data_IF_475514182503
#
_entry.id   IF_475514182503
#
_cell.length_a   1.000
_cell.length_b   1.000
_cell.length_c   1.000
_cell.angle_alpha   90.00
_cell.angle_beta   90.00
_cell.angle_gamma   90.00
#
_symmetry.space_group_name_H-M   'P 1'
#
loop_
_entity.id
_entity.type
_entity.pdbx_description
1 polymer ?
#
# COMPACT_ATOMS: atom_id res chain seq x y z
N UNK A 1 -23.97 -35.10 -8.10
CA UNK A 1 -23.46 -34.68 -7.17
C UNK A 1 -23.98 -33.01 -6.80
N UNK A 2 -24.21 -32.41 -5.38
CA UNK A 2 -24.21 -31.35 -5.26
C UNK A 2 -23.19 -30.15 -5.41
N UNK A 3 -24.01 -29.38 -6.45
CA UNK A 3 -23.33 -28.24 -6.93
C UNK A 3 -22.87 -27.28 -5.96
N UNK A 4 -21.96 -27.15 -4.92
CA UNK A 4 -21.55 -26.15 -4.51
C UNK A 4 -21.25 -24.60 -4.83
N UNK A 5 -22.51 -24.04 -4.96
CA UNK A 5 -22.35 -22.71 -5.68
C UNK A 5 -21.83 -22.27 -4.54
N UNK A 6 -20.41 -21.50 -5.08
CA UNK A 6 -19.35 -20.72 -4.16
C UNK A 6 -20.10 -19.36 -3.56
N UNK A 7 -20.20 -18.79 -2.56
CA UNK A 7 -20.96 -18.10 -2.36
C UNK A 7 -20.84 -16.55 -3.04
N UNK A 8 -21.56 -16.02 -3.76
CA UNK A 8 -21.38 -14.87 -4.51
C UNK A 8 -20.52 -13.79 -3.30
N UNK A 9 -19.13 -13.30 -3.50
CA UNK A 9 -18.30 -12.91 -2.57
C UNK A 9 -19.23 -11.40 -2.34
N UNK A 10 -20.05 -11.21 -1.09
CA UNK A 10 -20.24 -9.92 -1.03
C UNK A 10 -19.32 -9.37 -0.90
N UNK A 11 -19.32 -8.04 -1.50
CA UNK A 11 -17.82 -6.72 -1.91
C UNK A 11 -18.00 -6.40 -0.54
N UNK A 12 -16.74 -6.17 0.04
CA UNK A 12 -16.40 -6.16 1.05
C UNK A 12 -15.69 -4.87 1.51
N UNK A 13 -17.33 -3.89 2.10
CA UNK A 13 -17.19 -2.71 1.78
C UNK A 13 -16.29 -1.75 2.68
N UNK A 14 -16.07 -2.47 4.06
CA UNK A 14 -15.03 -2.18 4.54
C UNK A 14 -13.62 -1.94 3.92
N UNK A 15 -13.26 -2.73 3.14
CA UNK A 15 -11.81 -2.71 2.36
C UNK A 15 -11.62 -2.02 1.53
N UNK A 16 -13.03 -2.01 0.68
CA UNK A 16 -12.85 -0.88 -0.57
C UNK A 16 -12.83 0.99 0.18
N UNK A 17 -13.56 1.04 1.23
CA UNK A 17 -13.13 2.43 2.31
C UNK A 17 -12.02 2.62 2.71
N UNK A 18 -11.48 0.95 3.09
CA UNK A 18 -10.23 1.36 3.26
C UNK A 18 -8.91 1.33 2.38
N UNK A 19 -9.14 0.70 0.95
CA UNK A 19 -8.52 1.22 0.16
C UNK A 19 -8.38 2.66 -0.38
N UNK A 20 -9.57 3.33 -0.36
CA UNK A 20 -9.59 4.30 -0.35
C UNK A 20 -8.84 5.55 0.30
N UNK A 21 -8.72 5.12 1.43
CA UNK A 21 -8.16 5.70 2.63
C UNK A 21 -6.76 5.82 2.45
N UNK A 22 -6.11 4.52 2.02
CA UNK A 22 -4.72 4.71 1.56
C UNK A 22 -4.61 5.00 -0.15
N UNK A 23 -5.02 5.06 -0.53
CA UNK A 23 -5.19 5.75 -1.83
C UNK A 23 -5.01 7.40 -1.75
N UNK A 24 -5.62 8.06 -0.88
CA UNK A 24 -5.42 9.44 -0.05
C UNK A 24 -3.96 9.30 0.20
N UNK A 25 -3.65 8.56 1.26
CA UNK A 25 -2.44 8.56 1.92
C UNK A 25 -1.49 8.72 1.31
N UNK A 26 -1.24 7.61 0.03
CA UNK A 26 -0.45 7.69 -1.27
C UNK A 26 -0.20 8.95 -1.74
N UNK A 27 -1.24 9.72 -1.75
CA UNK A 27 -1.09 10.88 -2.55
C UNK A 27 -0.50 12.22 -1.77
N UNK A 28 -0.62 12.06 -0.37
CA UNK A 28 -0.42 12.92 0.72
C UNK A 28 1.16 12.63 0.86
N UNK A 29 1.40 11.53 0.98
CA UNK A 29 2.93 10.62 0.66
C UNK A 29 3.38 11.54 -0.38
N UNK A 30 3.43 11.82 -1.37
CA UNK A 30 4.29 12.68 -2.73
C UNK A 30 3.81 13.85 -2.69
N UNK A 31 2.72 14.60 -2.49
CA UNK A 31 3.04 15.62 -1.98
C UNK A 31 3.62 16.51 -0.84
N UNK A 32 4.21 15.76 -0.45
CA UNK A 32 4.82 16.00 1.29
C UNK A 32 6.26 16.26 0.83
N UNK A 33 6.88 15.00 -0.25
CA UNK A 33 8.15 15.02 -0.84
C UNK A 33 8.60 16.31 -1.40
N UNK A 34 7.99 17.48 -1.92
CA UNK A 34 8.46 18.34 -1.85
C UNK A 34 8.54 19.49 -0.91
N UNK A 35 8.05 19.26 0.49
CA UNK A 35 8.52 20.07 1.67
C UNK A 35 8.66 19.38 2.89
N UNK A 36 9.56 18.22 2.63
CA UNK A 36 9.88 17.78 3.42
C UNK A 36 11.17 16.67 3.17
N UNK A 37 11.64 15.72 3.78
CA UNK A 37 12.19 14.84 3.80
C UNK A 37 11.97 13.37 3.42
N UNK A 38 11.00 13.11 2.34
CA UNK A 38 10.48 12.21 2.24
C UNK A 38 11.34 11.50 0.70
N UNK A 39 12.41 11.77 0.53
CA UNK A 39 13.62 11.00 -0.46
C UNK A 39 13.14 11.82 -1.96
N UNK A 40 13.98 11.70 -2.84
CA UNK A 40 14.11 12.54 -4.03
C UNK A 40 12.68 12.70 -4.85
N UNK A 41 12.73 14.14 -5.58
CA UNK A 41 11.06 14.23 -5.60
C UNK A 41 11.70 15.27 -6.92
N UNK A 42 11.20 15.54 -7.91
CA UNK A 42 11.25 16.73 -9.32
C UNK A 42 11.20 17.81 -9.29
N UNK A 43 10.44 18.54 -8.07
CA UNK A 43 10.08 19.41 -7.82
C UNK A 43 10.67 19.70 -6.49
N UNK A 44 11.20 21.17 -5.92
CA UNK A 44 11.69 21.79 -5.32
C UNK A 44 11.02 23.28 -5.16
N UNK A 45 10.55 23.52 -4.17
CA UNK A 45 10.11 24.83 -4.02
C UNK A 45 10.99 26.09 -3.48
N UNK A 46 10.57 27.07 -4.50
CA UNK A 46 11.50 28.29 -5.17
C UNK A 46 11.60 29.02 -3.23
N UNK A 47 10.35 29.24 -2.60
CA UNK A 47 10.27 29.64 -1.15
C UNK A 47 11.26 29.12 -0.20
N UNK A 48 12.29 29.61 0.61
CA UNK A 48 13.24 28.76 1.59
C UNK A 48 12.31 28.67 3.20
N UNK A 49 10.75 28.86 2.62
CA UNK A 49 10.08 28.79 4.48
C UNK A 49 9.45 27.61 4.06
N UNK A 50 9.40 26.77 3.27
CA UNK A 50 7.82 25.89 2.82
C UNK A 50 8.81 24.77 3.16
N UNK A 51 9.92 24.39 3.65
CA UNK A 51 10.08 22.97 4.34
C UNK A 51 9.31 22.63 6.32
N UNK A 52 9.12 21.26 5.77
CA UNK A 52 8.23 21.43 6.85
C UNK A 52 8.60 20.16 8.30
N UNK A 53 9.57 20.49 9.08
CA UNK A 53 10.46 19.72 9.63
C UNK A 53 9.61 18.22 10.40
N UNK A 54 7.97 18.59 10.22
CA UNK A 54 7.45 17.34 11.11
C UNK A 54 6.97 15.71 10.24
N UNK A 55 7.32 16.55 8.81
CA UNK A 55 7.06 15.48 7.32
C UNK A 55 7.95 14.41 8.13
N UNK A 56 9.00 14.65 8.62
CA UNK A 56 9.56 13.66 8.84
C UNK A 56 9.53 12.18 10.27
N UNK A 57 8.22 12.88 10.58
CA UNK A 57 7.76 11.56 11.74
C UNK A 57 6.89 10.98 10.33
N UNK A 58 6.15 11.65 9.79
CA UNK A 58 5.50 11.31 8.89
C UNK A 58 5.41 10.19 7.79
N UNK A 59 6.64 10.49 6.90
CA UNK A 59 7.02 9.65 5.64
C UNK A 59 7.36 8.11 6.72
N UNK A 60 8.15 8.29 7.33
CA UNK A 60 8.09 6.70 8.22
C UNK A 60 6.80 6.03 8.58
N UNK A 61 6.49 7.05 9.32
CA UNK A 61 4.74 6.48 10.03
C UNK A 61 4.08 5.76 8.98
N UNK A 62 3.93 6.31 8.12
CA UNK A 62 2.84 6.09 6.28
C UNK A 62 4.03 5.00 6.04
N UNK A 63 4.80 4.86 5.18
CA UNK A 63 5.70 3.62 4.98
C UNK A 63 5.86 2.84 5.56
N UNK A 64 5.85 2.55 6.69
CA UNK A 64 5.60 1.42 7.92
C UNK A 64 4.79 0.62 7.93
N UNK A 65 3.11 0.82 6.88
CA UNK A 65 2.40 0.46 6.68
C UNK A 65 1.36 0.34 5.24
N UNK A 66 1.56 1.63 4.79
CA UNK A 66 0.43 2.02 3.73
C UNK A 66 0.64 0.93 2.10
N UNK A 67 1.77 0.59 2.10
CA UNK A 67 2.23 -0.23 0.47
C UNK A 67 2.05 -1.43 1.44
N UNK A 68 2.49 -1.85 2.57
CA UNK A 68 2.15 -3.76 3.29
C UNK A 68 0.74 -4.07 2.97
N UNK A 69 -0.19 -3.16 3.68
CA UNK A 69 -1.50 -2.84 3.80
C UNK A 69 -2.26 -3.14 2.34
N UNK A 70 -1.39 -2.28 1.34
CA UNK A 70 -1.86 -2.67 0.12
C UNK A 70 -1.69 -3.90 -0.48
N UNK A 71 -0.41 -4.34 -0.17
CA UNK A 71 -0.09 -6.03 -0.96
C UNK A 71 -0.85 -6.92 -0.04
N UNK A 72 -1.47 -6.90 1.45
CA UNK A 72 -2.33 -7.73 2.11
C UNK A 72 -3.62 -7.76 1.06
N UNK A 73 -4.00 -6.41 1.23
CA UNK A 73 -5.54 -6.48 0.83
C UNK A 73 -5.12 -6.82 -0.47
N UNK A 74 -4.61 -6.92 -1.65
CA UNK A 74 -4.84 -7.31 -2.66
C UNK A 74 -4.01 -8.47 -3.14
N UNK A 75 -3.73 -9.33 -2.18
CA UNK A 75 -3.34 -10.97 -2.00
C UNK A 75 -4.84 -11.48 -1.68
N UNK A 76 -5.26 -10.80 -0.94
CA UNK A 76 -6.83 -11.41 0.27
C UNK A 76 -7.35 -11.82 -1.19
N UNK A 77 -7.58 -10.94 -2.27
CA UNK A 77 -8.62 -11.35 -2.89
C UNK A 77 -7.98 -11.93 -4.11
N UNK A 78 -6.71 -12.90 -3.92
CA UNK A 78 -6.13 -13.36 -5.37
C UNK A 78 -6.50 -14.88 -5.00
N UNK A 79 -6.80 -16.23 -4.01
CA UNK A 79 -6.92 -17.18 -4.48
C UNK A 79 -8.35 -17.53 -4.46
N UNK A 80 -9.35 -16.54 -4.33
CA UNK A 80 -10.61 -16.75 -4.20
C UNK A 80 -10.76 -16.52 -5.68
N UNK A 81 -10.20 -15.69 -6.60
CA UNK A 81 -10.16 -14.81 -7.90
C UNK A 81 -9.37 -16.12 -8.71
N UNK A 82 -8.63 -16.94 -8.28
CA UNK A 82 -7.90 -17.99 -9.27
C UNK A 82 -8.85 -19.35 -9.12
N UNK A 83 -9.41 -19.52 -7.91
CA UNK A 83 -10.23 -20.38 -7.64
C UNK A 83 -11.71 -20.23 -8.49
N UNK A 84 -11.57 -19.49 -8.64
CA UNK A 84 -13.46 -19.50 -9.26
C UNK A 84 -12.79 -18.71 -11.27
N UNK A 85 -11.79 -18.34 -11.79
CA UNK A 85 -11.14 -18.33 -13.08
C UNK A 85 -11.02 -19.19 -13.32
N UNK A 86 -9.77 -20.23 -12.82
CA UNK A 86 -8.55 -20.83 -12.93
C UNK A 86 -7.80 -20.18 -13.74
N UNK A 87 -6.69 -20.87 -13.83
CA UNK A 87 -5.10 -20.13 -13.63
C UNK A 87 -4.89 -19.42 -14.87
N UNK A 88 -5.74 -20.07 -16.43
CA UNK A 88 -5.17 -19.31 -17.44
C UNK A 88 -6.23 -17.82 -17.36
N UNK A 89 -7.59 -18.30 -17.30
CA UNK A 89 -7.97 -16.83 -17.23
C UNK A 89 -7.77 -15.47 -16.44
N UNK A 90 -7.26 -16.17 -15.19
CA UNK A 90 -6.63 -15.21 -14.09
C UNK A 90 -5.36 -14.60 -14.71
N UNK A 91 -4.27 -15.37 -15.14
CA UNK A 91 -3.22 -14.97 -15.65
C UNK A 91 -3.57 -13.90 -16.72
N UNK A 92 -4.42 -14.10 -17.36
CA UNK A 92 -4.89 -12.89 -18.66
C UNK A 92 -5.34 -12.34 -18.25
N UNK A 93 -6.64 -11.94 -16.84
CA UNK A 93 -7.04 -10.87 -16.28
C UNK A 93 -6.16 -10.01 -15.66
N UNK A 94 -4.74 -10.39 -15.10
CA UNK A 94 -4.00 -9.89 -14.32
C UNK A 94 -2.97 -9.05 -15.15
N UNK A 95 -2.41 -9.83 -15.84
CA UNK A 95 -1.47 -9.29 -17.23
C UNK A 95 -2.31 -7.87 -17.89
N UNK A 96 -3.61 -8.38 -18.41
CA UNK A 96 -4.30 -7.31 -19.10
C UNK A 96 -4.21 -5.76 -17.48
N UNK A 97 -4.93 -6.14 -16.99
CA UNK A 97 -5.16 -4.86 -15.77
C UNK A 97 -3.84 -4.52 -14.87
N UNK A 98 -2.65 -5.43 -14.76
CA UNK A 98 -1.16 -5.00 -14.11
C UNK A 98 -0.65 -4.44 -14.99
N UNK A 99 -0.34 -5.22 -15.73
CA UNK A 99 0.65 -4.73 -17.14
C UNK A 99 0.39 -3.71 -18.20
N UNK A 100 -0.81 -3.69 -18.87
CA UNK A 100 -0.97 -2.31 -19.65
C UNK A 100 -0.95 -1.27 -18.86
N UNK A 101 -1.33 -0.54 -18.13
CA UNK A 101 -0.89 0.71 -16.98
C UNK A 101 0.81 0.69 -16.86
N UNK A 102 1.27 -0.55 -16.40
CA UNK A 102 2.58 -0.30 -16.43
C UNK A 102 3.50 0.09 -17.61
N UNK A 103 3.00 -0.73 -18.70
CA UNK A 103 3.42 -0.27 -19.95
C UNK A 103 3.44 1.29 -20.09
N UNK A 104 2.21 1.95 -19.92
CA UNK A 104 1.85 3.18 -20.49
C UNK A 104 2.69 3.99 -19.75
N UNK A 105 2.83 3.81 -18.47
CA UNK A 105 3.78 4.49 -17.45
C UNK A 105 5.60 4.64 -18.22
N UNK A 106 5.66 3.00 -18.57
CA UNK A 106 7.10 2.74 -19.27
C UNK A 106 7.42 3.65 -19.68
N UNK A 107 5.97 3.70 -20.94
CA UNK A 107 6.28 4.81 -22.56
C UNK A 107 6.72 6.22 -22.24
N UNK A 108 5.81 6.45 -21.48
CA UNK A 108 5.32 8.28 -20.77
C UNK A 108 6.56 8.14 -20.26
N UNK A 109 7.34 7.56 -19.37
CA UNK A 109 8.21 7.72 -18.52
C UNK A 109 9.62 8.01 -19.95
N UNK A 110 9.91 6.79 -20.52
CA UNK A 110 10.72 7.24 -21.53
C UNK A 110 10.42 8.51 -22.58
N UNK A 111 9.64 8.60 -22.85
CA UNK A 111 8.88 9.78 -23.96
C UNK A 111 9.66 11.08 -23.22
N UNK A 112 9.04 11.30 -21.76
CA UNK A 112 9.36 12.42 -20.82
C UNK A 112 10.50 11.85 -20.40
N UNK A 113 11.85 11.13 -20.26
CA UNK A 113 12.53 11.78 -19.20
C UNK A 113 13.75 10.87 -20.07
N UNK A 114 13.76 10.37 -20.74
CA UNK A 114 14.50 9.61 -22.19
C UNK A 114 14.95 8.49 -21.85
N UNK A 115 14.47 7.75 -20.27
CA UNK A 115 14.65 6.85 -19.32
C UNK A 115 13.45 5.73 -19.63
N UNK A 116 13.35 4.60 -19.99
CA UNK A 116 12.11 3.62 -19.34
C UNK A 116 12.25 3.45 -17.99
N UNK A 117 11.43 4.03 -16.92
CA UNK A 117 11.37 3.40 -15.49
C UNK A 117 10.01 3.20 -15.13
N UNK A 118 9.73 2.37 -14.20
CA UNK A 118 8.48 2.14 -13.84
C UNK A 118 7.49 3.00 -13.00
N UNK A 119 8.55 4.21 -12.66
CA UNK A 119 8.32 5.37 -11.97
C UNK A 119 7.69 4.63 -10.50
N UNK A 120 6.69 5.36 -10.00
CA UNK A 120 5.59 4.95 -9.21
C UNK A 120 4.76 3.95 -8.78
N UNK A 121 4.68 2.80 -10.01
CA UNK A 121 4.45 1.84 -10.45
C UNK A 121 5.16 0.38 -10.23
N UNK A 122 5.83 0.63 -9.13
CA UNK A 122 6.81 -0.42 -8.94
C UNK A 122 5.78 -1.68 -8.21
N UNK A 123 4.63 -0.99 -7.30
CA UNK A 123 3.75 -1.74 -6.92
C UNK A 123 2.87 -2.58 -7.90
N UNK A 124 2.39 -2.56 -8.87
CA UNK A 124 1.70 -3.27 -9.49
C UNK A 124 2.69 -4.53 -10.59
N UNK A 125 3.82 -3.85 -10.92
CA UNK A 125 4.88 -4.82 -11.04
C UNK A 125 5.73 -5.99 -10.09
N UNK A 126 5.64 -5.72 -8.44
CA UNK A 126 5.72 -6.75 -7.73
C UNK A 126 4.03 -7.31 -7.47
N UNK A 127 3.09 -7.07 -7.48
CA UNK A 127 2.03 -7.60 -7.33
C UNK A 127 1.68 -8.23 -8.68
N UNK A 128 1.82 -8.15 -9.90
CA UNK A 128 2.19 -9.12 -10.72
C UNK A 128 2.88 -10.28 -10.56
N UNK A 129 4.37 -10.12 -10.22
CA UNK A 129 4.97 -10.96 -9.76
C UNK A 129 4.69 -11.70 -9.11
N UNK A 130 3.96 -11.32 -8.13
CA UNK A 130 3.86 -12.13 -6.48
C UNK A 130 2.74 -13.24 -6.95
N UNK A 131 1.72 -12.55 -7.90
CA UNK A 131 0.27 -13.36 -8.37
C UNK A 131 0.54 -14.37 -9.59
N UNK A 132 2.08 -13.73 -9.67
CA UNK A 132 2.48 -15.50 -10.93
C UNK A 132 3.25 -16.38 -10.48
N UNK A 133 4.06 -15.69 -9.38
CA UNK A 133 4.62 -16.72 -8.28
C UNK A 133 3.72 -17.36 -7.55
N UNK A 134 2.62 -17.69 -6.77
CA UNK A 134 1.45 -17.90 -6.06
C UNK A 134 1.14 -18.62 -7.36
N UNK A 135 0.74 -18.08 -8.46
CA UNK A 135 -0.16 -19.21 -9.44
C UNK A 135 1.00 -20.40 -9.41
N UNK A 136 1.85 -20.58 -9.99
CA UNK A 136 3.19 -21.19 -9.81
C UNK A 136 3.57 -22.55 -8.58
N UNK A 137 3.31 -22.06 -7.62
CA UNK A 137 3.69 -22.52 -6.64
C UNK A 137 2.02 -23.43 -6.21
N UNK A 138 0.38 -22.60 -6.91
CA UNK A 138 -0.47 -23.28 -6.35
C UNK A 138 -0.89 -24.78 -7.98
N UNK A 139 0.03 -24.43 -8.54
CA UNK A 139 -0.18 -25.61 -9.81
C UNK A 139 0.56 -26.63 -9.38
N UNK A 140 1.68 -26.26 -8.58
CA UNK A 140 2.72 -27.27 -8.30
C UNK A 140 1.98 -28.03 -7.18
N UNK A 141 1.72 -26.95 -5.99
CA UNK A 141 1.02 -27.85 -5.35
C UNK A 141 -0.36 -28.53 -5.26
N UNK A 142 -0.90 -27.83 -6.22
CA UNK A 142 -2.88 -28.56 -6.78
C UNK A 142 -2.48 -30.65 -6.39
N UNK A 143 -1.56 -30.98 -7.34
CA UNK A 143 -1.50 -32.52 -6.94
C UNK A 143 -0.85 -32.89 -6.07
N UNK A 144 -0.82 -31.98 -4.49
CA UNK A 144 -0.43 -32.65 -3.31
C UNK A 144 -1.59 -32.99 -2.46
N UNK A 145 -3.04 -32.71 -2.99
CA UNK A 145 -3.98 -32.10 -1.80
C UNK A 145 -3.82 -31.83 -0.91
N UNK A 146 -3.31 -30.47 -0.82
CA UNK A 146 -2.81 -29.88 0.39
C UNK A 146 -3.48 -29.54 1.53
N UNK A 147 -4.22 -30.53 2.03
CA UNK A 147 -4.89 -30.24 3.61
C UNK A 147 -4.58 -29.65 4.75
N UNK A 148 -4.78 -27.97 4.32
CA UNK A 148 -4.17 -27.25 5.60
C UNK A 148 -5.76 -27.24 6.13
N UNK A 149 -4.74 -27.44 7.23
CA UNK A 149 -5.98 -27.41 8.59
C UNK A 149 -6.56 -26.09 8.38
N UNK A 150 -8.17 -25.78 7.94
CA UNK A 150 -8.23 -24.37 7.94
C UNK A 150 -8.49 -23.92 9.02
N UNK A 151 -8.11 -24.24 10.68
CA UNK A 151 -8.27 -23.46 11.58
C UNK A 151 -6.89 -22.94 12.50
N UNK A 152 -6.86 -21.42 12.18
CA UNK A 152 -5.60 -20.86 12.52
C UNK A 152 -5.98 -19.52 12.43
N UNK A 153 -7.24 -19.28 13.57
CA UNK A 153 -7.52 -17.98 13.78
C UNK A 153 -5.85 -16.80 14.24
N UNK A 154 -6.20 -15.73 13.67
CA UNK A 154 -5.10 -14.57 14.26
C UNK A 154 -5.41 -14.11 15.96
N UNK A 155 -3.80 -14.40 16.42
CA UNK A 155 -4.00 -13.88 17.45
C UNK A 155 -2.68 -12.98 17.91
N UNK A 156 -2.95 -12.31 19.06
CA UNK A 156 -1.95 -11.18 19.65
C UNK A 156 -0.46 -12.22 19.57
N UNK A 157 -0.40 -13.28 20.25
CA UNK A 157 0.83 -14.23 20.26
C UNK A 157 2.03 -14.52 18.23
N UNK A 158 0.57 -14.53 17.68
CA UNK A 158 1.11 -14.81 16.31
C UNK A 158 1.34 -13.41 15.86
N UNK A 159 0.55 -12.30 16.26
CA UNK A 159 1.42 -11.25 15.60
C UNK A 159 2.47 -10.77 15.94
N UNK A 160 3.11 -10.97 17.21
CA UNK A 160 4.23 -11.03 17.79
C UNK A 160 5.35 -11.85 17.07
N UNK A 161 4.90 -13.08 16.93
CA UNK A 161 5.42 -14.16 16.37
C UNK A 161 6.28 -13.69 14.49
N UNK A 162 4.95 -12.81 14.14
CA UNK A 162 5.49 -12.47 12.81
C UNK A 162 6.11 -10.93 12.58
N UNK A 163 5.99 -10.86 13.64
CA UNK A 163 6.17 -9.13 13.94
C UNK A 163 8.22 -9.72 14.48
N UNK A 164 8.49 -10.59 15.14
CA UNK A 164 9.79 -10.81 15.34
C UNK A 164 10.43 -11.57 14.12
N UNK A 165 9.79 -12.37 13.35
CA UNK A 165 10.02 -12.73 12.05
C UNK A 165 10.38 -11.89 11.03
N UNK A 166 9.53 -11.03 11.11
CA UNK A 166 9.95 -10.06 10.05
C UNK A 166 10.95 -8.91 10.34
N UNK A 167 11.19 -8.65 11.78
CA UNK A 167 12.26 -7.91 12.49
C UNK A 167 13.55 -8.40 12.06
N UNK A 168 13.45 -10.00 12.26
CA UNK A 168 15.07 -10.30 12.40
C UNK A 168 15.29 -10.65 10.96
N UNK A 169 14.28 -10.82 9.94
CA UNK A 169 14.82 -11.14 8.40
C UNK A 169 14.89 -9.33 8.03
N UNK A 170 14.26 -8.19 8.17
CA UNK A 170 14.38 -6.73 8.13
C UNK A 170 15.82 -6.16 8.48
N UNK A 171 16.42 -6.43 9.95
CA UNK A 171 17.59 -6.01 10.27
C UNK A 171 18.82 -6.67 9.52
N UNK A 172 18.61 -8.17 9.22
CA UNK A 172 20.11 -8.78 7.99
C UNK A 172 19.90 -8.16 6.75
N UNK A 173 18.51 -8.24 5.94
CA UNK A 173 18.36 -7.61 4.85
C UNK A 173 19.02 -5.87 5.04
N UNK A 174 18.61 -4.96 5.81
CA UNK A 174 19.25 -3.60 6.14
C UNK A 174 21.03 -3.39 6.31
N UNK A 175 21.55 -4.22 6.80
CA UNK A 175 22.80 -4.34 7.17
C UNK A 175 23.62 -4.32 5.48
N UNK A 176 23.13 -4.59 4.63
CA UNK A 176 23.97 -4.77 2.98
C UNK A 176 22.71 -3.12 2.30
N UNK A 177 21.43 -3.30 2.41
CA UNK A 177 20.70 -2.55 1.67
C UNK A 177 19.89 -1.56 2.83
N UNK A 178 20.82 -0.52 2.90
CA UNK A 178 19.84 0.77 3.61
C UNK A 178 18.52 1.27 2.94
N UNK A 179 17.34 1.56 3.38
CA UNK A 179 16.60 2.61 2.95
C UNK A 179 16.86 3.10 1.91
N UNK A 180 15.83 3.45 1.49
CA UNK A 180 16.00 4.07 -0.07
C UNK A 180 17.10 4.30 -1.36
N UNK A 181 17.46 2.92 -1.00
CA UNK A 181 18.54 2.63 -1.88
C UNK A 181 17.93 1.39 -3.08
N UNK A 182 17.14 1.62 -4.00
CA UNK A 182 16.60 0.89 -5.20
C UNK A 182 17.35 0.19 -6.37
N UNK A 183 17.25 -1.27 -6.44
CA UNK A 183 18.07 -2.14 -6.95
C UNK A 183 17.38 -2.63 -7.69
N UNK A 184 17.77 -3.02 -9.28
CA UNK A 184 17.27 -3.51 -10.11
C UNK A 184 17.21 -5.43 -10.29
N UNK A 185 16.41 -6.10 -9.10
CA UNK A 185 16.42 -7.04 -8.92
C UNK A 185 16.31 -7.55 -9.78
N UNK A 186 17.09 -9.20 -10.33
CA UNK A 186 17.35 -10.04 -11.58
C UNK A 186 17.15 -9.24 -12.69
N UNK A 187 17.56 -7.81 -12.92
CA UNK A 187 17.30 -7.62 -13.90
C UNK A 187 16.26 -6.47 -14.93
N UNK A 188 15.13 -6.59 -13.88
CA UNK A 188 13.75 -6.84 -14.69
C UNK A 188 12.98 -6.18 -13.46
N UNK A 189 12.90 -6.39 -12.04
CA UNK A 189 12.57 -5.86 -10.98
C UNK A 189 12.89 -4.72 -10.38
N UNK A 190 12.20 -3.77 -10.33
CA UNK A 190 12.74 -1.81 -9.23
C UNK A 190 12.40 -2.47 -8.11
N UNK A 191 13.19 -2.75 -7.06
CA UNK A 191 12.76 -3.24 -5.97
C UNK A 191 13.70 -2.45 -5.01
N UNK A 192 12.87 -1.69 -3.55
CA UNK A 192 13.97 -1.59 -2.05
C UNK A 192 13.97 -2.61 -1.91
N UNK A 193 15.17 -3.12 -1.60
CA UNK A 193 15.31 -4.80 -0.95
C UNK A 193 15.08 -3.86 0.59
N UNK A 194 14.96 -2.99 1.27
CA UNK A 194 14.81 -2.68 2.61
C UNK A 194 13.92 -3.18 2.73
N UNK A 195 12.59 -2.79 1.84
CA UNK A 195 11.14 -3.29 2.69
C UNK A 195 10.41 -4.28 1.75
N UNK A 196 11.50 -5.13 0.93
CA UNK A 196 10.90 -6.65 -0.14
C UNK A 196 10.55 -7.68 1.47
N UNK A 197 11.02 -7.67 2.46
CA UNK A 197 10.67 -8.69 3.75
C UNK A 197 9.28 -8.26 3.80
N UNK A 198 9.35 -7.04 4.19
CA UNK A 198 7.51 -6.72 4.75
C UNK A 198 6.48 -7.17 2.99
N UNK A 199 7.04 -6.76 2.11
CA UNK A 199 6.16 -6.65 1.07
C UNK A 199 5.67 -7.86 0.59
N UNK A 200 6.85 -8.80 0.46
CA UNK A 200 6.53 -10.22 0.47
C UNK A 200 5.64 -11.00 1.71
N UNK A 201 5.90 -10.77 3.23
CA UNK A 201 5.67 -10.83 3.67
C UNK A 201 3.97 -10.50 3.73
N UNK A 202 3.50 -9.49 4.03
CA UNK A 202 2.21 -8.80 4.13
C UNK A 202 1.51 -9.28 2.88
N UNK A 203 1.96 -9.73 1.83
CA UNK A 203 1.37 -10.20 0.73
C UNK A 203 0.69 -11.60 0.65
N UNK A 204 1.80 -12.10 1.64
CA UNK A 204 1.94 -13.86 2.00
C UNK A 204 0.49 -14.31 3.27
N UNK A 205 0.61 -12.84 3.53
CA UNK A 205 -0.98 -13.20 5.08
C UNK A 205 -1.79 -12.68 4.53
N UNK A 206 -1.48 -11.99 3.29
CA UNK A 206 -3.01 -11.62 2.31
C UNK A 206 -3.83 -13.13 1.92
N UNK A 207 -2.77 -13.88 1.41
CA UNK A 207 -3.40 -14.96 1.06
C UNK A 207 -3.80 -16.20 2.03
N UNK A 208 -2.99 -16.32 3.38
CA UNK A 208 -3.14 -16.85 4.46
C UNK A 208 -4.61 -16.44 5.11
N UNK A 209 -4.76 -14.93 4.61
CA UNK A 209 -6.24 -14.24 5.42
C UNK A 209 -7.45 -14.88 4.40
N UNK A 210 -7.59 -15.08 3.35
CA UNK A 210 -8.17 -15.43 2.95
C UNK A 210 -8.54 -17.30 2.77
N UNK A 211 -7.46 -17.30 3.02
CA UNK A 211 -8.00 -19.02 3.28
C UNK A 211 -8.18 -19.71 4.14
N UNK A 212 -7.93 -18.62 5.79
CA UNK A 212 -8.79 -18.79 6.93
C UNK A 212 -9.56 -18.23 7.44
N UNK A 213 -9.85 -16.92 6.64
CA UNK A 213 -10.80 -15.70 6.90
C UNK A 213 -10.58 -14.95 8.10
N UNK A 214 -9.17 -14.82 8.40
CA UNK A 214 -8.59 -13.65 9.27
C UNK A 214 -9.01 -12.69 9.15
N UNK A 215 -10.05 -11.81 8.18
CA UNK A 215 -10.50 -10.41 8.37
C UNK A 215 -11.85 -10.92 8.59
N UNK A 216 -13.23 -11.73 8.53
CA UNK A 216 -13.85 -11.72 9.17
C UNK A 216 -13.87 -12.38 10.27
N UNK A 217 -12.84 -13.44 11.01
CA UNK A 217 -12.61 -14.07 12.52
C UNK A 217 -12.05 -12.91 13.10
N UNK A 218 -11.44 -12.21 12.71
CA UNK A 218 -10.62 -11.27 13.82
C UNK A 218 -11.36 -11.16 14.93
N UNK A 219 -10.99 -11.20 16.43
CA UNK A 219 -11.60 -11.61 17.76
C UNK A 219 -11.56 -9.25 17.70
N UNK A 220 -12.53 -9.01 18.19
CA UNK A 220 -12.79 -7.91 18.85
C UNK A 220 -11.86 -7.27 19.94
N UNK A 221 -11.20 -7.97 20.66
CA UNK A 221 -10.25 -7.85 21.85
C UNK A 221 -8.92 -7.38 21.09
N UNK A 222 -8.42 -8.52 20.37
CA UNK A 222 -7.04 -8.01 19.50
C UNK A 222 -7.60 -7.35 18.32
N UNK A 223 -8.35 -6.98 17.91
CA UNK A 223 -8.72 -5.66 17.12
C UNK A 223 -8.10 -4.41 17.53
N UNK A 224 -8.83 -4.32 19.26
CA UNK A 224 -8.50 -3.17 20.04
C UNK A 224 -6.95 -3.03 20.31
N UNK A 225 -6.70 -4.13 20.93
CA UNK A 225 -5.59 -4.13 21.35
C UNK A 225 -4.03 -3.72 20.51
N UNK A 226 -4.59 -4.33 19.02
CA UNK A 226 -3.38 -3.65 17.66
C UNK A 226 -3.65 -2.19 17.71
N UNK A 227 -4.71 -1.98 17.49
CA UNK A 227 -4.68 -1.03 17.25
C UNK A 227 -4.61 0.32 18.20
N UNK A 228 -5.08 0.65 19.41
CA UNK A 228 -3.97 0.83 20.79
C UNK A 228 -2.78 0.88 20.63
N UNK A 229 -2.13 -0.22 20.36
CA UNK A 229 -0.68 -0.77 20.59
C UNK A 229 -0.11 0.43 19.05
N UNK A 230 -0.80 0.55 17.77
CA UNK A 230 -0.21 1.01 16.52
C UNK A 230 -0.36 2.32 17.17
N UNK A 231 -1.54 2.82 17.76
CA UNK A 231 -1.57 4.08 18.11
C UNK A 231 -0.40 4.93 19.10
N UNK A 232 -0.54 3.89 20.32
CA UNK A 232 0.45 3.82 21.38
C UNK A 232 1.99 4.37 20.57
N UNK A 233 2.36 3.49 19.28
CA UNK A 233 3.78 3.67 18.53
C UNK A 233 3.87 4.84 17.75
N UNK A 234 2.89 5.38 16.82
CA UNK A 234 2.54 6.48 16.50
C UNK A 234 2.68 8.04 17.09
N UNK A 235 1.89 7.61 17.96
CA UNK A 235 2.53 8.91 19.39
C UNK A 235 3.63 8.94 19.71
N UNK A 236 4.43 7.97 20.14
CA UNK A 236 5.81 8.10 20.51
C UNK A 236 6.72 8.63 19.45
N UNK A 237 6.48 8.25 17.99
CA UNK A 237 7.05 8.57 17.26
C UNK A 237 7.34 10.66 16.85
N UNK A 238 5.76 10.77 17.06
CA UNK A 238 5.70 11.92 17.16
C UNK A 238 6.01 12.84 18.74
N UNK A 239 6.15 12.32 19.26
CA UNK A 239 6.63 12.75 20.75
C UNK A 239 8.41 12.75 20.35
N UNK A 240 9.00 12.97 19.49
CA UNK A 240 10.27 12.61 19.71
C UNK A 240 11.36 14.47 19.88
N UNK A 241 10.06 15.34 19.26
CA UNK A 241 10.77 16.22 19.63
C UNK A 241 11.17 17.13 21.14
N UNK A 242 9.79 16.47 22.07
CA UNK A 242 10.07 16.72 23.40
C UNK A 242 10.53 15.49 23.98
N UNK A 243 10.83 14.27 23.89
CA UNK A 243 11.68 13.59 24.23
C UNK A 243 12.36 13.02 23.55
N UNK A 244 13.97 13.55 22.97
CA UNK A 244 14.70 12.89 22.03
C UNK A 244 15.76 12.05 22.50
N UNK A 245 15.73 11.02 23.42
CA UNK A 245 16.07 10.14 23.71
C UNK A 245 15.57 8.94 23.47
N UNK A 246 14.26 9.44 23.55
CA UNK A 246 13.50 8.41 23.52
C UNK A 246 13.14 7.83 21.97
N UNK A 247 12.62 8.92 21.09
CA UNK A 247 12.72 9.13 19.72
C UNK A 247 14.07 8.84 18.79
N UNK A 248 15.35 8.87 19.44
CA UNK A 248 16.68 8.30 18.98
C UNK A 248 16.61 6.92 19.25
N UNK A 249 16.30 6.73 20.36
CA UNK A 249 16.27 5.25 20.41
C UNK A 249 15.50 3.88 19.52
N UNK A 250 14.26 4.86 19.29
CA UNK A 250 13.23 4.36 18.57
C UNK A 250 13.78 4.35 16.70
N UNK A 251 14.44 5.17 16.66
CA UNK A 251 15.04 5.23 15.19
C UNK A 251 16.56 4.64 14.98
N UNK A 252 17.26 4.27 16.01
CA UNK A 252 18.59 3.48 16.09
C UNK A 252 17.63 2.13 15.86
N UNK A 253 16.47 1.54 16.54
CA UNK A 253 16.38 0.62 15.99
C UNK A 253 14.91 0.31 15.44
N UNK A 254 14.79 1.45 14.14
CA UNK A 254 13.55 1.05 13.51
C UNK A 254 12.77 0.36 12.54
N UNK A 255 13.80 -1.32 12.85
CA UNK A 255 13.63 -2.48 11.90
C UNK A 255 12.40 -3.38 12.85
N UNK A 256 12.83 -3.26 13.82
CA UNK A 256 11.54 -4.29 14.92
C UNK A 256 10.41 -3.38 14.98
N UNK A 257 10.47 -1.77 15.65
CA UNK A 257 9.64 -0.96 15.70
C UNK A 257 8.36 -0.84 14.08
N UNK A 258 9.15 -0.51 13.19
CA UNK A 258 8.50 -1.05 11.90
C UNK A 258 7.74 -2.07 11.80
N UNK A 259 8.26 -3.37 11.90
CA UNK A 259 7.46 -4.57 11.57
C UNK A 259 6.61 -4.69 12.74
N UNK A 260 7.00 -3.95 13.58
CA UNK A 260 5.47 -4.10 14.52
C UNK A 260 4.48 -3.35 14.56
N UNK A 261 4.78 -1.96 14.06
CA UNK A 261 3.77 -0.85 13.67
C UNK A 261 3.38 -1.08 12.43
N UNK A 262 3.62 -2.17 11.38
CA UNK A 262 3.00 -2.61 10.19
C UNK A 262 1.99 -3.19 10.44
N UNK A 263 2.11 -4.25 11.07
CA UNK A 263 1.38 -5.41 11.94
C UNK A 263 0.21 -5.13 12.56
N UNK A 264 0.68 -4.24 13.63
CA UNK A 264 -0.49 -4.31 14.26
C UNK A 264 -1.38 -2.93 13.80
N UNK A 265 -1.10 -1.91 12.92
CA UNK A 265 -1.79 -0.68 12.39
C UNK A 265 -2.49 -1.21 10.84
N UNK A 266 -1.90 -2.61 9.94
CA UNK A 266 -2.45 -3.12 9.12
C UNK A 266 -3.46 -4.02 9.61
N UNK A 267 -3.75 -4.77 10.46
CA UNK A 267 -5.02 -5.81 11.28
C UNK A 267 -5.58 -5.11 12.02
N UNK A 268 -4.81 -3.70 12.74
CA UNK A 268 -6.17 -2.61 13.42
C UNK A 268 -7.12 -1.60 12.43
N UNK A 269 -6.45 -1.21 11.23
CA UNK A 269 -7.01 -0.36 10.55
C UNK A 269 -8.33 -1.67 10.12
N UNK A 270 -8.04 -2.81 9.73
CA UNK A 270 -8.48 -3.90 9.03
C UNK A 270 -9.94 -3.91 9.93
N UNK A 271 -9.53 -4.24 11.13
CA UNK A 271 -10.61 -4.17 12.37
C UNK A 271 -11.39 -2.79 12.40
N UNK A 272 -11.14 -1.73 12.53
CA UNK A 272 -11.22 -0.71 12.76
C UNK A 272 -12.45 -0.25 11.58
N UNK A 273 -12.35 -1.16 10.15
CA UNK A 273 -12.72 -0.33 9.47
C UNK A 273 -13.72 -1.31 9.19
N UNK A 274 -13.69 -2.62 9.54
CA UNK A 274 -14.54 -3.45 9.41
C UNK A 274 -15.89 -3.64 10.05
N UNK A 275 -15.22 -2.80 11.62
CA UNK A 275 -16.58 -2.41 12.66
C UNK A 275 -17.08 -1.53 12.03
N UNK A 276 -16.93 0.03 12.09
CA UNK A 276 -16.85 1.14 12.27
C UNK A 276 -17.14 1.98 10.42
N UNK A 277 -16.58 0.85 9.56
CA UNK A 277 -16.42 1.71 8.47
C UNK A 277 -17.31 0.78 7.41
N UNK A 278 -18.05 -0.24 7.66
CA UNK A 278 -18.43 -1.28 6.62
C UNK A 278 -20.01 -0.69 6.10
N UNK A 279 -19.84 0.30 5.97
CA UNK A 279 -21.34 0.91 5.08
C UNK A 279 -20.51 1.18 3.51
N UNK A 280 -21.55 1.36 2.95
CA UNK A 280 -21.60 1.81 1.27
C UNK A 280 -22.06 2.98 1.02
N UNK A 281 -22.54 3.93 0.68
CA UNK A 281 -23.16 5.06 -0.33
C UNK A 281 -22.88 4.79 -1.59
N UNK A 282 -23.56 5.93 -2.45
CA UNK A 282 -23.09 6.05 -3.87
C UNK A 282 -21.94 6.36 -3.89
N UNK A 283 -21.50 7.93 -3.28
CA UNK A 283 -19.91 8.66 -3.42
C UNK A 283 -19.09 7.62 -2.61
N UNK A 284 -19.40 6.51 -1.65
CA UNK A 284 -18.11 5.88 -1.07
C UNK A 284 -17.93 4.62 -2.26
N UNK A 285 -18.64 4.33 -3.00
CA UNK A 285 -18.67 3.33 -3.87
C UNK A 285 -18.03 4.03 -5.41
N UNK A 286 -18.79 5.39 -5.50
CA UNK A 286 -18.09 5.99 -6.79
C UNK A 286 -15.91 6.50 -6.19
N UNK A 287 -15.83 6.69 -5.06
CA UNK A 287 -14.47 6.59 -4.86
C UNK A 287 -13.98 5.62 -4.96
N UNK A 288 -14.21 4.36 -4.41
CA UNK A 288 -13.60 2.93 -4.51
C UNK A 288 -13.59 2.72 -5.87
N UNK A 289 -14.31 2.61 -6.72
CA UNK A 289 -14.27 2.33 -8.02
C UNK A 289 -13.24 3.12 -9.04
N UNK A 290 -12.93 4.82 -8.89
CA UNK A 290 -12.01 5.24 -8.78
C UNK A 290 -10.00 5.17 -8.06
N UNK A 291 -10.30 4.65 -7.07
CA UNK A 291 -8.95 4.91 -6.23
C UNK A 291 -7.69 3.71 -7.13
N UNK A 292 -8.36 2.78 -7.55
CA UNK A 292 -6.92 2.21 -8.53
C UNK A 292 -6.62 3.01 -9.33
N UNK A 293 -7.12 3.64 -10.33
CA UNK A 293 -6.95 5.05 -11.21
C UNK A 293 -6.03 5.74 -10.80
N UNK A 294 -6.59 6.21 -9.48
CA UNK A 294 -5.72 7.84 -9.00
C UNK A 294 -4.44 7.48 -8.49
N UNK A 295 -3.96 6.06 -8.58
CA UNK A 295 -2.76 5.69 -8.34
C UNK A 295 -1.58 5.88 -9.85
N UNK A 296 -2.08 5.89 -11.22
CA UNK A 296 -1.68 6.42 -12.44
C UNK A 296 -1.51 7.66 -12.17
N UNK A 297 -2.52 8.55 -11.97
CA UNK A 297 -2.37 9.88 -12.72
C UNK A 297 -2.05 10.96 -11.58
N UNK A 298 -1.75 10.58 -10.14
CA UNK A 298 -1.64 11.45 -8.75
C UNK A 298 -0.51 11.89 -9.33
N UNK A 299 0.51 11.66 -9.24
CA UNK A 299 2.14 12.21 -9.46
C UNK A 299 1.91 13.31 -10.56
N UNK A 300 1.55 13.17 -11.54
CA UNK A 300 1.29 14.37 -12.86
C UNK A 300 0.24 15.52 -12.31
N UNK A 301 -0.80 15.35 -11.42
CA UNK A 301 -1.36 16.53 -10.74
C UNK A 301 -0.88 16.82 -9.80
N UNK A 302 -0.24 16.00 -8.77
CA UNK A 302 0.66 16.53 -7.55
C UNK A 302 1.94 17.57 -7.94
N UNK A 303 2.67 16.89 -8.99
CA UNK A 303 3.79 18.17 -9.87
C UNK A 303 3.40 19.05 -10.47
N UNK A 304 2.25 19.01 -11.26
CA UNK A 304 1.54 20.11 -12.12
C UNK A 304 1.55 20.83 -11.03
N UNK A 305 0.45 21.01 -9.84
CA UNK A 305 -0.38 21.68 -8.99
C UNK A 305 0.93 22.44 -7.91
N UNK A 306 2.09 21.67 -8.01
CA UNK A 306 3.47 22.22 -7.35
C UNK A 306 4.03 23.30 -8.07
N UNK A 307 4.29 22.97 -9.45
CA UNK A 307 4.54 23.93 -10.20
C UNK A 307 4.04 25.05 -10.51
N UNK A 308 2.11 24.65 -10.57
CA UNK A 308 1.46 26.20 -10.72
C UNK A 308 0.79 27.07 -9.79
N UNK A 309 1.79 26.67 -8.56
CA UNK A 309 1.88 27.24 -6.85
C UNK A 309 2.88 27.86 -6.08
N UNK A 310 4.14 27.62 -7.04
CA UNK A 310 5.34 27.24 -6.40
C UNK A 310 5.57 29.02 -6.22
N UNK A 311 5.50 30.28 -6.38
CA UNK A 311 5.77 31.48 -6.48
C UNK A 311 4.88 31.73 -5.32
N UNK A 312 3.53 31.06 -4.88
CA UNK A 312 2.94 31.74 -4.50
C UNK A 312 2.82 31.15 -2.57
N UNK A 313 3.10 32.56 -2.07
CA UNK A 313 2.98 32.35 -0.49
C UNK A 313 1.84 31.73 0.47
N UNK A 314 1.79 30.96 0.79
CA UNK A 314 0.45 30.45 1.79
C UNK A 314 0.75 30.38 2.92
N UNK A 315 1.93 31.35 3.65
CA UNK A 315 2.65 31.56 5.20
C UNK A 315 3.19 30.23 5.40
N UNK A 316 2.60 29.32 5.37
CA UNK A 316 3.51 28.28 5.71
C UNK A 316 3.53 26.91 4.67
N UNK A 317 4.60 26.12 4.64
CA UNK A 317 5.04 24.88 3.85
C UNK A 317 3.65 23.53 4.34
N UNK A 318 3.27 23.60 5.56
CA UNK A 318 2.83 23.04 6.12
C UNK A 318 1.10 22.95 4.83
N UNK A 319 0.80 24.56 4.85
CA UNK A 319 -0.76 25.13 4.47
C UNK A 319 -0.17 24.11 3.22
N UNK A 320 0.76 24.55 2.33
CA UNK A 320 0.70 24.45 1.34
C UNK A 320 0.70 23.29 0.76
N UNK A 321 1.78 22.17 1.88
CA UNK A 321 1.35 20.79 1.82
C UNK A 321 -0.17 20.46 1.68
N UNK A 322 -0.54 20.87 2.68
CA UNK A 322 -2.41 20.46 2.81
C UNK A 322 -2.90 20.47 1.98
N UNK A 323 -2.75 21.96 1.14
CA UNK A 323 -3.60 22.53 0.03
C UNK A 323 -3.12 21.43 -1.25
N UNK A 324 -2.26 21.46 -1.79
CA UNK A 324 -1.74 20.45 -2.67
C UNK A 324 -2.03 19.51 -2.55
N UNK A 325 -2.04 18.67 -1.52
CA UNK A 325 -2.48 17.26 -0.89
C UNK A 325 -4.04 17.11 -1.36
N UNK A 326 -4.82 17.64 -1.21
CA UNK A 326 -6.39 18.12 -1.14
C UNK A 326 -6.66 18.21 -2.42
N UNK A 327 -6.28 19.04 -3.04
CA UNK A 327 -6.33 19.63 -4.40
C UNK A 327 -6.07 18.58 -5.22
N UNK A 328 -4.56 17.75 -4.79
CA UNK A 328 -4.20 16.57 -6.05
C UNK A 328 -5.12 15.44 -5.78
N UNK A 329 -5.59 15.40 -4.25
CA UNK A 329 -6.86 14.12 -4.12
C UNK A 329 -8.08 13.89 -4.98
N UNK A 330 -8.60 15.42 -4.77
CA UNK A 330 -9.80 15.57 -5.67
C UNK A 330 -9.52 15.78 -7.06
N UNK A 331 -8.47 16.33 -7.97
CA UNK A 331 -8.24 16.72 -9.39
C UNK A 331 -8.15 14.82 -9.84
N UNK A 332 -7.07 14.50 -8.86
CA UNK A 332 -7.00 12.91 -9.42
C UNK A 332 -8.06 11.57 -9.84
N UNK A 333 -9.10 12.20 -8.37
CA UNK A 333 -10.45 11.47 -8.74
C UNK A 333 -11.23 11.36 -9.46
N UNK A 334 -11.25 13.11 -9.38
CA UNK A 334 -12.13 13.46 -10.83
C UNK A 334 -11.38 12.90 -12.21
N UNK A 335 -10.26 13.17 -12.56
CA UNK A 335 -9.42 12.83 -13.37
C UNK A 335 -9.98 11.36 -14.33
N UNK A 336 -9.51 10.67 -13.34
CA UNK A 336 -9.64 9.01 -13.27
C UNK A 336 -11.34 8.98 -13.59
N UNK A 337 -12.26 9.50 -13.21
CA UNK A 337 -13.68 9.52 -13.07
C UNK A 337 -14.04 10.01 -14.77
N UNK A 338 -13.67 10.90 -15.75
CA UNK A 338 -12.95 11.27 -16.98
C UNK A 338 -12.84 10.04 -17.52
N UNK A 339 -11.80 9.34 -17.26
CA UNK A 339 -10.76 9.22 -17.98
C UNK A 339 -11.48 7.42 -18.21
N UNK A 340 -12.27 6.90 -17.06
CA UNK A 340 -13.31 5.96 -16.82
C UNK A 340 -14.12 6.39 -17.62
N UNK A 341 -14.94 7.05 -18.53
CA UNK A 341 -15.45 7.38 -18.95
C UNK A 341 -15.62 7.11 -20.69
N UNK A 342 -14.45 6.48 -20.88
CA UNK A 342 -14.04 6.65 -21.90
C UNK A 342 -13.75 4.87 -22.78
N UNK A 343 -14.53 4.87 -23.25
CA UNK A 343 -14.78 3.36 -24.10
C UNK A 343 -13.92 2.11 -23.84
N UNK A 344 -13.98 1.25 -23.17
CA UNK A 344 -12.94 0.26 -22.66
C UNK A 344 -11.97 0.75 -21.11
N UNK A 345 -11.98 1.77 -20.82
CA UNK A 345 -10.95 1.82 -20.08
C UNK A 345 -11.32 1.36 -18.26
N UNK A 346 -12.59 1.05 -18.63
CA UNK A 346 -13.53 0.78 -17.10
C UNK A 346 -12.92 -0.83 -17.14
N UNK A 347 -12.22 -1.77 -17.98
CA UNK A 347 -11.92 -3.10 -17.98
C UNK A 347 -10.37 -2.96 -17.76
N UNK A 348 -9.75 -1.55 -17.19
CA UNK A 348 -8.18 -1.46 -16.88
C UNK A 348 -8.08 -0.79 -15.78
N UNK A 349 -9.11 -0.07 -15.62
CA UNK A 349 -9.00 0.86 -14.74
C UNK A 349 -10.37 0.76 -13.35
#
# INVERSE_FOLDING_TARGET
MPTTVLPSVTRCHYLDNLKVLLTVLVVFHHAGQAYGDGGAWPYSPSLSHEYVGWLGNFFPVNAAFFMGLFFLISAYFIPGSLDRSGTKQFVRKRAIRLGVPMLVVLILSLSVTGKAEFAHTWFLEHLLFYSLAYVCIYEACRKYEWGLKRDRRLNLLRVLLLAAGLSAVTYYVRLENPIDHWKMLGGFLSSEPAHLPQYVLMFALGIVAYRNDWFGSLSPSVGKVLLAVAGLMVLLVYLRPVYPFLGNNIWKNWWWYEALLCLSLSFGLIYLYRVRFNRTSPFRRWLADQAYGVYFFHLFVIIGLQYAFDGFDMGSGTVKFLFIGICATVVSFALVYLVRSIPGMKRVL
#
